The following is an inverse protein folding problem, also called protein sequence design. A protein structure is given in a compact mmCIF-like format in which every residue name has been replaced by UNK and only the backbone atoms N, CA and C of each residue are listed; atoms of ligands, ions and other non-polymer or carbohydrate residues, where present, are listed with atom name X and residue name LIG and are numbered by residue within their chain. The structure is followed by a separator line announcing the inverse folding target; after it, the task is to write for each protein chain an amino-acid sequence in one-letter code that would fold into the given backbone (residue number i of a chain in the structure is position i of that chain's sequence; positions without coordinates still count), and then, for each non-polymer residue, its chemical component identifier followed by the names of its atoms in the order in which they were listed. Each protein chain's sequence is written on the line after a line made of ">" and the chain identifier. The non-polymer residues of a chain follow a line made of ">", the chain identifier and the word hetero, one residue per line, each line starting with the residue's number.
data_IF_837392688320
#
_entry.id   IF_837392688320
#
_cell.length_a   1.000
_cell.length_b   1.000
_cell.length_c   1.000
_cell.angle_alpha   90.00
_cell.angle_beta   90.00
_cell.angle_gamma   90.00
#
_symmetry.space_group_name_H-M   'P 1'
#
loop_
_entity.id
_entity.type
_entity.pdbx_description
1 polymer ?
#
# COMPACT_ATOMS: atom_id res chain seq x y z
N UNK A 1 -0.03 -8.73 16.43
CA UNK A 1 -0.23 -8.60 14.89
C UNK A 1 0.53 -10.19 14.26
N UNK A 2 -0.54 -10.59 13.38
CA UNK A 2 -0.59 -11.29 12.11
C UNK A 2 0.63 -11.44 11.68
N UNK A 3 0.85 -12.36 11.76
CA UNK A 3 2.55 -12.51 10.92
C UNK A 3 2.53 -12.27 9.33
N UNK A 4 3.13 -12.18 8.31
CA UNK A 4 2.75 -11.72 6.81
C UNK A 4 4.29 -12.82 6.23
N UNK A 5 3.21 -13.24 4.87
CA UNK A 5 4.67 -13.24 3.94
C UNK A 5 5.45 -12.97 3.26
N UNK A 6 5.46 -11.46 3.67
CA UNK A 6 6.57 -10.35 3.21
C UNK A 6 8.01 -10.36 4.35
N UNK A 7 8.64 -9.80 4.10
CA UNK A 7 9.95 -10.39 4.71
C UNK A 7 9.77 -8.97 6.28
N UNK A 8 10.18 -9.52 7.52
CA UNK A 8 10.06 -8.43 8.54
C UNK A 8 10.68 -7.14 8.43
N UNK A 9 10.43 -5.96 8.68
CA UNK A 9 11.26 -5.38 8.93
C UNK A 9 10.92 -4.23 10.50
N UNK A 10 11.84 -3.17 10.93
CA UNK A 10 12.16 -2.88 12.10
C UNK A 10 10.69 -1.80 12.47
N UNK A 11 9.49 -2.80 13.03
CA UNK A 11 8.44 -1.72 13.09
C UNK A 11 8.47 -0.95 13.92
N UNK A 12 8.45 0.32 14.05
CA UNK A 12 8.15 1.16 15.40
C UNK A 12 6.59 1.44 15.65
N UNK A 13 6.12 0.77 16.80
CA UNK A 13 5.09 0.70 17.34
C UNK A 13 5.14 1.56 18.72
N UNK A 14 4.26 2.00 19.22
CA UNK A 14 3.86 3.21 20.21
C UNK A 14 2.30 2.81 20.86
N UNK A 15 2.03 2.86 21.92
CA UNK A 15 0.77 2.93 22.50
C UNK A 15 0.51 4.17 22.65
N UNK A 16 -0.69 4.70 22.13
CA UNK A 16 -1.34 6.16 22.50
C UNK A 16 -2.73 6.52 22.78
N UNK A 17 -2.29 6.90 24.26
CA UNK A 17 -4.09 6.94 24.66
C UNK A 17 -4.93 5.27 24.61
N UNK A 18 -3.90 4.39 25.12
CA UNK A 18 -4.62 3.14 24.72
C UNK A 18 -4.72 2.00 23.17
N UNK A 19 -4.44 3.14 23.03
CA UNK A 19 -4.57 2.41 21.15
C UNK A 19 -3.00 2.49 20.54
N UNK A 20 -2.81 1.38 19.75
CA UNK A 20 -1.49 1.37 19.09
C UNK A 20 -1.36 2.15 17.76
N UNK A 21 -0.15 2.07 17.65
CA UNK A 21 0.40 3.42 16.30
C UNK A 21 1.79 3.13 16.00
N UNK A 22 1.85 2.70 14.62
CA UNK A 22 2.92 2.64 13.85
C UNK A 22 3.69 3.65 13.41
N UNK A 23 4.97 3.89 13.11
CA UNK A 23 5.81 4.92 12.68
C UNK A 23 5.78 4.66 11.13
N UNK A 24 5.19 5.36 10.35
CA UNK A 24 5.53 5.66 9.20
C UNK A 24 6.33 6.58 8.21
N UNK A 25 6.90 5.60 7.81
CA UNK A 25 8.27 6.39 7.15
C UNK A 25 8.11 7.33 6.29
N UNK A 26 7.00 7.04 5.17
CA UNK A 26 6.33 7.57 3.78
C UNK A 26 5.68 9.11 4.68
N UNK A 27 4.99 8.91 5.49
CA UNK A 27 4.11 9.79 5.95
C UNK A 27 5.09 10.93 7.20
N UNK A 28 5.87 10.32 7.37
CA UNK A 28 7.12 10.00 8.59
C UNK A 28 6.24 10.94 9.85
N UNK A 29 5.49 10.32 10.54
CA UNK A 29 4.39 10.45 11.39
C UNK A 29 3.75 9.04 11.68
N UNK A 30 3.03 8.98 13.01
CA UNK A 30 3.24 7.68 13.77
C UNK A 30 1.48 7.71 13.16
N UNK A 31 0.62 6.52 12.77
CA UNK A 31 -0.45 6.42 12.23
C UNK A 31 -0.85 5.27 12.83
N UNK A 32 -2.73 5.39 12.94
CA UNK A 32 -3.27 4.11 13.92
C UNK A 32 -2.96 2.86 13.15
N UNK A 33 -2.28 1.99 13.96
CA UNK A 33 -1.95 0.43 13.35
C UNK A 33 -4.06 -0.33 13.16
N UNK A 34 -3.83 -0.73 12.23
CA UNK A 34 -4.90 -1.25 11.97
C UNK A 34 -4.56 -2.20 10.93
N UNK A 35 -4.98 -3.42 10.97
CA UNK A 35 -4.63 -4.37 10.15
C UNK A 35 -4.30 -3.94 8.67
N UNK A 36 -5.14 -3.29 7.98
CA UNK A 36 -4.35 -2.63 6.65
C UNK A 36 -3.45 -1.85 6.91
N UNK A 37 -3.30 -0.80 7.83
CA UNK A 37 -1.69 -0.05 8.02
C UNK A 37 -1.09 -1.47 8.22
N UNK A 38 -1.06 -2.06 8.64
CA UNK A 38 -0.03 -3.40 8.92
C UNK A 38 0.50 -3.92 7.78
N UNK A 39 -0.64 -4.47 6.77
CA UNK A 39 -0.32 -4.87 5.72
C UNK A 39 0.94 -3.63 4.76
N UNK A 40 0.51 -2.57 4.83
CA UNK A 40 1.08 -1.43 3.81
C UNK A 40 2.59 -1.21 4.20
N UNK A 41 2.32 -1.03 5.58
CA UNK A 41 3.82 -1.18 6.01
C UNK A 41 5.11 -1.71 6.00
N UNK A 42 4.56 -3.22 5.91
CA UNK A 42 4.86 -4.02 5.26
C UNK A 42 5.35 -4.12 4.02
N UNK A 43 4.70 -4.10 3.12
CA UNK A 43 4.59 -3.89 1.86
C UNK A 43 5.86 -2.72 1.10
N UNK A 44 5.20 -1.55 1.82
CA UNK A 44 6.36 -0.33 1.83
C UNK A 44 7.98 -0.89 1.83
N UNK A 45 7.72 -1.18 2.98
CA UNK A 45 9.15 -1.43 3.57
C UNK A 45 9.61 -2.89 2.58
N UNK A 46 9.04 -3.64 2.16
CA UNK A 46 9.72 -4.56 1.39
C UNK A 46 9.83 -3.86 -0.17
N UNK A 47 9.08 -2.83 -0.70
CA UNK A 47 10.06 -1.88 -1.82
C UNK A 47 10.95 -1.31 -1.39
N UNK A 48 11.08 -0.37 -0.02
CA UNK A 48 12.32 -0.31 0.27
C UNK A 48 13.36 -0.89 0.11
N UNK A 49 13.08 -1.84 0.75
CA UNK A 49 14.38 -2.33 1.60
C UNK A 49 15.06 -3.71 0.68
N UNK A 50 13.94 -4.35 -0.24
CA UNK A 50 14.28 -5.32 -0.84
C UNK A 50 14.08 -5.20 -2.88
N UNK A 51 13.39 -4.00 -3.15
CA UNK A 51 13.69 -3.58 -4.31
C UNK A 51 14.27 -2.35 -4.84
N UNK A 52 14.68 -1.88 -3.49
CA UNK A 52 15.50 -0.78 -4.15
C UNK A 52 14.78 0.62 -4.09
N UNK A 53 13.71 0.55 -4.00
CA UNK A 53 12.85 2.10 -4.54
C UNK A 53 13.23 3.22 -3.57
N UNK A 54 13.36 4.51 -4.33
CA UNK A 54 13.78 5.30 -3.69
C UNK A 54 12.29 5.94 -2.52
N UNK A 55 12.56 5.77 -1.40
CA UNK A 55 11.71 6.74 -0.58
C UNK A 55 10.83 8.05 -0.41
N UNK A 56 11.34 8.79 -1.70
CA UNK A 56 11.34 10.31 -1.97
C UNK A 56 10.18 10.07 -3.06
N UNK A 57 10.23 8.96 -3.87
CA UNK A 57 9.52 8.70 -5.01
C UNK A 57 8.17 8.04 -4.30
N UNK A 58 7.79 7.81 -3.19
CA UNK A 58 6.63 7.15 -2.72
C UNK A 58 5.68 8.18 -1.88
N UNK A 59 4.12 8.01 -1.79
CA UNK A 59 3.39 8.66 -1.05
C UNK A 59 2.37 7.65 -0.92
N UNK A 60 1.77 8.20 0.44
CA UNK A 60 0.14 6.98 0.97
C UNK A 60 -0.63 7.57 1.07
N UNK A 61 -1.75 8.09 0.77
CA UNK A 61 -3.33 8.38 0.99
C UNK A 61 -3.24 9.35 0.17
N UNK A 62 -3.05 9.21 -1.76
CA UNK A 62 -3.03 10.21 -2.73
C UNK A 62 -3.93 9.66 -2.99
N UNK A 63 -5.06 11.50 -3.06
CA UNK A 63 -6.05 11.36 -4.09
C UNK A 63 -5.85 11.77 -5.31
N UNK A 64 -6.79 11.22 -6.48
CA UNK A 64 -6.34 11.53 -7.57
C UNK A 64 -8.24 11.64 -8.14
N UNK A 65 -8.05 12.50 -8.91
CA UNK A 65 -9.03 13.26 -9.44
C UNK A 65 -9.34 11.78 -10.73
N UNK A 66 -10.69 11.30 -10.73
CA UNK A 66 -11.03 10.26 -11.18
C UNK A 66 -12.94 10.40 -11.94
N UNK A 67 -12.91 11.04 -13.26
CA UNK A 67 -14.19 10.85 -14.05
C UNK A 67 -15.01 11.99 -13.26
N UNK A 68 -14.39 13.18 -12.28
CA UNK A 68 -14.73 14.26 -11.63
C UNK A 68 -14.88 13.72 -10.20
N UNK A 69 -14.83 12.82 -9.81
CA UNK A 69 -14.93 12.17 -8.23
C UNK A 69 -13.48 12.43 -8.18
N UNK A 70 -13.48 12.25 -6.63
CA UNK A 70 -12.15 11.84 -6.31
C UNK A 70 -11.80 10.96 -5.23
N UNK A 71 -10.75 10.18 -5.60
CA UNK A 71 -10.85 8.91 -5.23
C UNK A 71 -9.21 9.14 -4.67
N UNK A 72 -8.80 7.92 -3.78
CA UNK A 72 -7.64 7.93 -2.69
C UNK A 72 -7.40 6.73 -3.11
N UNK A 73 -5.69 6.67 -3.59
CA UNK A 73 -4.86 5.74 -3.38
C UNK A 73 -4.13 5.52 -2.84
N UNK A 74 -4.05 3.79 -2.08
CA UNK A 74 -3.14 3.91 -1.22
C UNK A 74 -1.99 4.02 -0.86
N UNK A 75 -0.99 3.54 -1.94
CA UNK A 75 0.40 3.92 -1.71
C UNK A 75 0.56 4.29 -3.53
N UNK A 76 1.46 5.33 -3.90
CA UNK A 76 1.81 5.22 -5.22
C UNK A 76 3.19 5.19 -5.22
N UNK A 77 3.99 4.54 -6.14
CA UNK A 77 5.18 4.66 -6.46
C UNK A 77 5.58 5.74 -8.19
N UNK A 78 5.98 6.45 -7.91
CA UNK A 78 6.36 8.08 -8.95
C UNK A 78 7.83 7.26 -9.73
N UNK A 79 7.54 7.56 -10.70
CA UNK A 79 8.84 7.67 -11.57
C UNK A 79 9.62 9.06 -11.04
N UNK A 80 10.90 9.13 -11.69
CA UNK A 80 11.58 10.66 -11.58
C UNK A 80 11.08 12.09 -12.01
N UNK A 81 10.49 11.45 -13.35
CA UNK A 81 9.59 12.51 -13.81
C UNK A 81 8.17 13.32 -12.96
N UNK A 82 7.63 11.88 -11.64
CA UNK A 82 6.68 12.62 -11.38
C UNK A 82 5.51 11.89 -11.81
N UNK A 83 5.54 10.90 -12.64
CA UNK A 83 4.02 10.23 -13.16
C UNK A 83 4.39 9.26 -12.40
N UNK A 84 3.00 8.50 -12.16
CA UNK A 84 2.65 7.47 -11.46
C UNK A 84 3.29 6.06 -12.23
N UNK A 85 4.18 5.34 -11.21
CA UNK A 85 4.69 4.05 -11.59
C UNK A 85 3.86 2.47 -11.48
N UNK A 86 3.16 2.98 -10.11
CA UNK A 86 3.20 1.95 -9.47
C UNK A 86 2.10 2.39 -8.76
N UNK A 87 0.63 2.07 -8.49
CA UNK A 87 -0.76 1.98 -7.65
C UNK A 87 -0.39 0.76 -6.75
N UNK A 88 -1.04 1.08 -5.24
CA UNK A 88 -0.95 -0.16 -4.29
C UNK A 88 -2.30 -0.09 -3.88
N UNK A 89 -2.97 -0.63 -3.83
CA UNK A 89 -4.36 -0.99 -2.75
C UNK A 89 -4.46 -2.32 -1.78
N UNK A 90 -4.19 -1.94 -0.59
CA UNK A 90 -4.41 -2.63 0.61
C UNK A 90 -5.19 -2.79 1.04
N UNK A 91 -5.82 -4.58 1.32
CA UNK A 91 -7.19 -4.95 1.67
C UNK A 91 -7.22 -5.39 2.81
N UNK A 92 -7.60 -5.16 3.81
CA UNK A 92 -7.41 -5.62 5.55
C UNK A 92 -7.58 -7.83 5.29
N UNK A 93 -7.03 -8.56 5.84
CA UNK A 93 -6.74 -10.08 5.99
C UNK A 93 -7.78 -10.36 5.57
N UNK A 94 -8.87 -9.65 6.00
CA UNK A 94 -10.23 -10.53 5.94
C UNK A 94 -10.56 -10.60 4.52
N UNK A 95 -10.35 -9.93 3.65
CA UNK A 95 -10.95 -9.10 2.32
C UNK A 95 -10.39 -9.88 1.29
N UNK A 96 -11.20 -10.63 0.66
CA UNK A 96 -10.81 -11.12 -0.57
C UNK A 96 -10.69 -10.39 -1.67
N UNK A 97 -9.82 -10.39 -2.29
CA UNK A 97 -9.25 -9.75 -3.30
C UNK A 97 -10.38 -10.44 -4.59
N UNK A 98 -11.46 -9.74 -5.29
CA UNK A 98 -12.54 -10.01 -5.96
C UNK A 98 -12.25 -9.65 -7.17
N UNK A 99 -12.89 -9.75 -8.55
CA UNK A 99 -12.41 -9.26 -9.88
C UNK A 99 -13.44 -7.63 -9.50
N UNK A 100 -14.67 -7.19 -8.34
CA UNK A 100 -15.00 -6.45 -8.43
C UNK A 100 -13.10 -5.24 -7.90
N UNK A 101 -12.59 -5.48 -7.36
CA UNK A 101 -11.05 -5.06 -6.37
C UNK A 101 -10.88 -4.86 -7.88
N UNK A 102 -10.39 -5.57 -8.56
CA UNK A 102 -9.47 -5.50 -9.78
C UNK A 102 -9.87 -4.23 -10.68
N UNK A 103 -11.83 -4.63 -10.83
CA UNK A 103 -12.05 -3.44 -11.74
C UNK A 103 -11.65 -1.75 -10.82
N UNK A 104 -12.31 -2.12 -9.94
CA UNK A 104 -11.71 -0.70 -8.86
C UNK A 104 -10.92 -0.19 -9.29
N UNK A 105 -9.12 -1.04 -9.06
CA UNK A 105 -7.79 -0.62 -9.31
C UNK A 105 -7.87 -0.37 -11.02
N UNK A 106 -8.20 -0.95 -11.83
CA UNK A 106 -7.89 -0.60 -12.94
C UNK A 106 -8.52 0.33 -14.18
N UNK A 107 -9.54 1.23 -13.19
CA UNK A 107 -10.32 2.36 -13.23
C UNK A 107 -9.09 3.67 -12.85
N UNK A 108 -8.11 3.45 -11.93
CA UNK A 108 -7.38 4.15 -11.51
C UNK A 108 -5.89 4.20 -13.18
N UNK A 109 -5.94 3.31 -13.51
CA UNK A 109 -5.33 3.61 -14.73
C UNK A 109 -5.57 4.17 -15.93
N UNK A 110 -6.60 4.04 -16.10
CA UNK A 110 -7.19 5.28 -17.42
C UNK A 110 -6.93 6.72 -16.92
N UNK A 111 -6.86 7.19 -16.07
CA UNK A 111 -6.30 8.34 -15.44
C UNK A 111 -4.81 8.06 -15.31
N UNK A 112 -4.27 7.77 -14.58
CA UNK A 112 -3.02 7.44 -14.05
C UNK A 112 -1.70 7.20 -15.06
N UNK A 113 -1.84 5.98 -15.97
CA UNK A 113 -1.36 5.05 -16.91
C UNK A 113 -0.51 4.58 -16.26
N UNK A 114 -0.59 3.67 -15.34
CA UNK A 114 0.57 3.62 -14.39
C UNK A 114 1.42 2.01 -15.22
N UNK A 115 2.37 1.52 -14.70
CA UNK A 115 3.08 0.40 -15.26
C UNK A 115 2.26 -0.87 -14.40
N UNK A 116 1.76 -0.83 -12.96
CA UNK A 116 1.77 -2.12 -12.50
C UNK A 116 0.68 -1.14 -11.18
N UNK A 117 -0.29 -2.09 -11.72
CA UNK A 117 -1.32 -2.42 -10.54
C UNK A 117 -1.21 -3.38 -9.43
N UNK A 118 -1.40 -3.31 -8.02
CA UNK A 118 -0.51 -4.09 -7.12
C UNK A 118 -1.63 -3.97 -6.44
N UNK A 119 -2.75 -4.92 -5.76
CA UNK A 119 -3.70 -5.60 -4.78
C UNK A 119 -3.28 -6.30 -3.58
N UNK A 120 -2.91 -5.97 -2.48
CA UNK A 120 -2.09 -6.61 -1.31
C UNK A 120 -3.66 -7.22 -0.34
N UNK A 121 -3.67 -8.39 0.00
CA UNK A 121 -4.34 -8.96 0.49
C UNK A 121 -3.84 -9.57 1.79
N UNK A 122 -4.36 -10.19 2.94
CA UNK A 122 -3.44 -11.25 3.97
C UNK A 122 -4.75 -12.13 4.29
N UNK A 123 -5.61 -12.52 3.54
CA UNK A 123 -6.25 -13.33 3.83
C UNK A 123 -5.88 -15.07 3.49
N UNK A 124 -4.96 -15.13 3.05
CA UNK A 124 -4.12 -16.29 3.03
C UNK A 124 -3.05 -16.09 3.26
N UNK A 125 -2.25 -16.73 3.73
CA UNK A 125 -0.43 -16.37 3.67
C UNK A 125 -0.01 -16.97 2.67
N UNK A 126 -0.66 -16.03 1.81
CA UNK A 126 -0.23 -16.06 0.58
C UNK A 126 1.13 -15.57 -0.27
N UNK A 127 1.54 -16.33 -1.39
CA UNK A 127 3.40 -15.92 -1.37
C UNK A 127 2.97 -14.23 -2.09
N UNK A 128 4.14 -13.69 -2.20
CA UNK A 128 3.81 -12.42 -2.31
C UNK A 128 3.84 -12.38 -3.91
N UNK A 129 4.10 -13.24 -4.66
CA UNK A 129 3.95 -13.35 -5.79
C UNK A 129 1.91 -13.31 -6.27
N UNK A 130 1.43 -13.10 -5.68
CA UNK A 130 -0.13 -13.27 -6.15
C UNK A 130 -0.99 -11.45 -5.51
N UNK A 131 0.10 -10.79 -5.06
CA UNK A 131 0.06 -9.23 -5.19
C UNK A 131 0.07 -8.63 -6.60
N UNK A 132 0.65 -8.90 -7.87
CA UNK A 132 0.63 -8.48 -9.21
C UNK A 132 -0.36 -8.71 -9.70
N UNK A 133 -1.26 -8.11 -10.48
CA UNK A 133 -2.28 -7.75 -11.29
C UNK A 133 -1.39 -7.76 -12.43
#
# INVERSE_FOLDING_TARGET
>A
MLSLNLPVFDAKVVNREGKPAIFDVIRRRYVALTPEEWVRQHFVHFLLNHKGYPQTLMANEVQVQLNGTKKRCDTVLYRRDLTARMIVEYKAPDIEITQAVFDQITRYNMVLKVDYLVAVSYTHLTLPTKLEV
#
